data_IF_602826038986
#
_entry.id   IF_602826038986
#
_cell.length_a   1.000
_cell.length_b   1.000
_cell.length_c   1.000
_cell.angle_alpha   90.00
_cell.angle_beta   90.00
_cell.angle_gamma   90.00
#
_symmetry.space_group_name_H-M   'P 1'
#
loop_
_entity.id
_entity.type
_entity.pdbx_description
1 polymer ?
#
# COMPACT_ATOMS: atom_id res chain seq x y z
N UNK A 1 -36.64 14.88 -30.64
CA UNK A 1 -35.80 13.48 -30.52
C UNK A 1 -36.43 12.01 -30.88
N UNK A 2 -35.82 12.14 -31.96
CA UNK A 2 -35.90 10.60 -32.95
C UNK A 2 -35.28 9.14 -31.67
N UNK A 3 -35.26 8.33 -31.86
CA UNK A 3 -34.58 7.11 -31.17
C UNK A 3 -33.41 6.89 -30.74
N UNK A 4 -32.46 7.16 -31.84
CA UNK A 4 -30.74 7.92 -31.71
C UNK A 4 -30.52 8.57 -30.83
N UNK A 5 -31.81 9.63 -31.11
CA UNK A 5 -31.02 11.15 -30.19
C UNK A 5 -31.20 10.29 -28.49
N UNK A 6 -32.38 9.45 -28.31
CA UNK A 6 -32.49 9.24 -27.36
C UNK A 6 -31.52 8.15 -26.93
N UNK A 7 -30.99 7.00 -27.33
CA UNK A 7 -29.81 6.42 -27.27
C UNK A 7 -28.74 6.79 -27.04
N UNK A 8 -28.26 8.39 -27.60
CA UNK A 8 -27.20 8.65 -27.25
C UNK A 8 -27.31 9.61 -26.24
N UNK A 9 -28.61 10.29 -25.66
CA UNK A 9 -29.02 10.62 -24.21
C UNK A 9 -28.27 9.83 -23.08
N UNK A 10 -29.19 7.98 -23.59
CA UNK A 10 -28.71 7.56 -22.52
C UNK A 10 -27.53 6.93 -22.38
N UNK A 11 -26.72 6.83 -23.74
CA UNK A 11 -25.30 6.26 -23.54
C UNK A 11 -24.52 7.97 -22.75
N UNK A 12 -24.68 8.53 -23.17
CA UNK A 12 -23.91 9.83 -22.48
C UNK A 12 -24.10 9.83 -21.19
N UNK A 13 -25.35 9.77 -20.49
CA UNK A 13 -25.42 9.48 -18.89
C UNK A 13 -24.58 8.61 -18.12
N UNK A 14 -25.31 7.43 -18.79
CA UNK A 14 -24.50 6.06 -18.03
C UNK A 14 -23.12 6.29 -18.40
N UNK A 15 -22.45 6.96 -18.88
CA UNK A 15 -20.83 7.01 -19.50
C UNK A 15 -20.59 8.37 -18.24
N UNK A 16 -21.41 9.07 -17.97
CA UNK A 16 -20.72 10.00 -17.05
C UNK A 16 -21.20 9.52 -15.84
N UNK A 17 -22.37 9.15 -15.25
CA UNK A 17 -22.41 7.57 -14.20
C UNK A 17 -21.21 7.03 -14.07
N UNK A 18 -20.90 5.88 -14.85
CA UNK A 18 -19.57 5.62 -15.02
C UNK A 18 -18.13 6.15 -14.51
N UNK A 19 -17.99 7.21 -15.38
CA UNK A 19 -16.86 8.08 -14.97
C UNK A 19 -16.71 9.03 -13.49
N UNK A 20 -17.93 9.07 -13.02
CA UNK A 20 -18.44 9.59 -11.33
C UNK A 20 -17.95 7.97 -10.18
N UNK A 21 -17.98 6.85 -10.96
CA UNK A 21 -17.46 5.44 -10.53
C UNK A 21 -19.21 4.74 -9.89
N UNK A 22 -20.09 5.45 -10.08
CA UNK A 22 -21.25 4.78 -10.56
C UNK A 22 -21.65 3.24 -11.72
N UNK A 23 -20.32 2.65 -11.25
CA UNK A 23 -20.26 1.32 -12.68
C UNK A 23 -21.77 0.65 -12.54
N UNK A 24 -22.14 0.10 -11.25
CA UNK A 24 -23.45 -0.48 -11.35
C UNK A 24 -24.45 0.00 -11.68
N UNK A 25 -24.95 1.38 -11.83
CA UNK A 25 -26.26 2.12 -11.80
C UNK A 25 -26.44 2.08 -13.25
N UNK A 26 -27.28 2.37 -13.57
CA UNK A 26 -28.39 1.52 -15.02
C UNK A 26 -29.49 2.82 -15.59
N UNK A 27 -29.04 3.34 -16.27
CA UNK A 27 -29.83 4.83 -16.99
C UNK A 27 -31.24 3.85 -18.20
N UNK A 28 -31.98 3.63 -17.66
CA UNK A 28 -33.31 3.56 -18.39
C UNK A 28 -34.16 4.20 -19.49
N UNK A 29 -35.11 4.05 -20.79
CA UNK A 29 -36.19 4.43 -21.17
C UNK A 29 -37.29 3.53 -21.28
N UNK A 30 -38.24 3.34 -19.99
CA UNK A 30 -39.37 2.54 -20.03
C UNK A 30 -40.14 2.67 -21.71
N UNK A 31 -41.10 1.78 -22.06
CA UNK A 31 -41.87 2.22 -23.13
C UNK A 31 -42.76 3.22 -22.56
N UNK A 32 -42.79 4.45 -23.69
CA UNK A 32 -43.14 5.69 -23.29
C UNK A 32 -44.09 6.53 -24.53
N UNK A 33 -45.26 7.01 -24.51
CA UNK A 33 -45.50 8.19 -25.36
C UNK A 33 -44.92 9.16 -25.62
N UNK A 34 -43.78 9.31 -26.68
CA UNK A 34 -43.08 10.42 -26.96
C UNK A 34 -43.88 12.53 -27.39
N UNK A 35 -45.54 11.71 -27.68
CA UNK A 35 -46.20 12.53 -28.44
C UNK A 35 -46.08 13.97 -27.68
N UNK A 36 -46.51 13.74 -26.31
CA UNK A 36 -46.63 14.39 -24.87
C UNK A 36 -45.11 15.63 -24.80
N UNK A 37 -44.00 15.60 -26.04
CA UNK A 37 -43.00 16.12 -25.32
C UNK A 37 -42.11 15.77 -24.92
N UNK A 38 -42.62 15.15 -23.41
CA UNK A 38 -41.98 14.64 -22.23
C UNK A 38 -41.15 12.66 -22.37
N UNK A 39 -39.63 13.22 -22.27
CA UNK A 39 -38.99 11.94 -22.16
C UNK A 39 -38.87 11.98 -20.41
N UNK A 40 -38.84 10.55 -20.08
CA UNK A 40 -39.19 10.07 -18.83
C UNK A 40 -37.80 9.16 -19.02
N UNK A 41 -36.61 9.19 -18.10
CA UNK A 41 -35.88 8.41 -17.51
C UNK A 41 -36.12 7.73 -16.27
N UNK A 42 -35.50 6.18 -16.09
CA UNK A 42 -35.43 5.92 -15.02
C UNK A 42 -34.07 5.56 -14.45
N UNK A 43 -33.22 5.89 -13.49
CA UNK A 43 -31.81 5.48 -12.88
C UNK A 43 -32.30 4.77 -11.91
N UNK A 44 -31.82 3.13 -12.34
CA UNK A 44 -32.08 2.06 -11.18
C UNK A 44 -30.49 2.39 -10.50
N UNK A 45 -30.79 2.57 -9.24
CA UNK A 45 -28.96 2.38 -8.40
C UNK A 45 -28.35 1.32 -8.37
N UNK A 46 -27.17 0.96 -8.51
CA UNK A 46 -26.68 0.13 -8.04
C UNK A 46 -26.32 -0.12 -6.35
N UNK A 47 -26.64 -0.79 -5.89
CA UNK A 47 -26.59 -0.61 -3.87
C UNK A 47 -25.42 -1.87 -3.85
N UNK A 48 -25.13 -1.57 -2.36
CA UNK A 48 -24.50 -2.44 -1.99
C UNK A 48 -25.10 -3.75 -1.08
N UNK A 49 -25.58 -4.82 -1.60
CA UNK A 49 -26.15 -5.54 -0.64
C UNK A 49 -25.85 -5.96 0.17
N UNK A 50 -24.49 -6.87 0.57
CA UNK A 50 -23.56 -7.36 1.49
C UNK A 50 -22.19 -6.79 1.76
N UNK A 51 -21.94 -6.51 2.48
CA UNK A 51 -20.25 -6.52 2.57
C UNK A 51 -20.24 -7.46 3.84
N UNK A 52 -18.97 -8.79 3.32
CA UNK A 52 -19.47 -9.69 4.24
C UNK A 52 -17.66 -10.22 4.24
N UNK A 53 -17.19 -10.46 5.24
CA UNK A 53 -15.41 -11.12 5.56
C UNK A 53 -15.28 -12.69 5.06
N UNK A 54 -14.49 -12.70 4.66
CA UNK A 54 -14.27 -14.43 4.01
C UNK A 54 -13.91 -15.37 5.10
N UNK A 55 -14.60 -16.89 5.16
CA UNK A 55 -14.72 -17.56 6.18
C UNK A 55 -13.37 -17.73 7.03
N UNK A 56 -12.33 -17.05 6.27
CA UNK A 56 -10.72 -17.31 6.97
C UNK A 56 -10.57 -16.15 7.77
N UNK A 57 -11.21 -14.80 7.65
CA UNK A 57 -11.26 -13.77 8.16
C UNK A 57 -11.53 -13.96 9.41
N UNK A 58 -10.16 -12.82 10.49
CA UNK A 58 -10.68 -13.36 11.53
C UNK A 58 -11.48 -12.52 12.43
N UNK A 59 -11.77 -13.08 13.35
CA UNK A 59 -13.47 -12.79 14.08
C UNK A 59 -13.14 -10.99 14.75
N UNK A 60 -11.83 -10.13 14.93
CA UNK A 60 -11.43 -9.09 15.30
C UNK A 60 -11.65 -8.14 14.41
N UNK A 61 -12.15 -8.77 12.91
CA UNK A 61 -11.84 -7.08 12.13
C UNK A 61 -13.16 -6.40 11.94
N UNK A 62 -13.82 -5.34 12.46
CA UNK A 62 -14.66 -4.76 12.78
C UNK A 62 -15.35 -4.13 11.01
N UNK A 63 -15.92 -4.60 10.51
CA UNK A 63 -16.26 -4.16 9.21
C UNK A 63 -16.43 -3.01 8.85
N UNK A 64 -17.73 -2.40 9.82
CA UNK A 64 -18.05 -0.88 9.64
C UNK A 64 -17.19 -0.43 9.66
N UNK A 65 -15.71 0.01 10.52
CA UNK A 65 -15.16 0.86 10.34
C UNK A 65 -14.47 1.03 9.22
N UNK A 66 -13.72 -0.22 9.00
CA UNK A 66 -12.80 -0.66 8.24
C UNK A 66 -13.27 -0.29 6.29
N UNK A 67 -14.22 -0.56 6.15
CA UNK A 67 -14.39 -0.21 4.68
C UNK A 67 -15.76 0.97 4.80
N UNK A 68 -15.64 1.56 3.64
CA UNK A 68 -16.02 2.80 3.37
C UNK A 68 -17.72 2.83 2.61
N UNK A 69 -17.38 1.29 2.39
CA UNK A 69 -18.85 0.84 1.47
C UNK A 69 -20.00 0.22 2.24
N UNK A 70 -20.98 0.52 2.83
CA UNK A 70 -21.93 -0.21 3.61
C UNK A 70 -23.56 -0.40 2.98
N UNK A 71 -24.24 -1.50 3.46
CA UNK A 71 -25.15 -1.87 3.28
C UNK A 71 -25.96 -1.07 2.66
N UNK A 72 -26.66 -0.98 1.86
CA UNK A 72 -28.05 0.31 1.03
C UNK A 72 -27.00 1.52 0.47
N UNK A 73 -25.85 1.17 1.16
CA UNK A 73 -25.15 2.71 -0.02
C UNK A 73 -25.20 2.25 -1.59
N UNK A 74 -25.06 3.54 -2.22
CA UNK A 74 -24.86 3.38 -3.65
C UNK A 74 -23.21 2.41 -3.79
N UNK A 75 -23.16 1.89 -4.63
CA UNK A 75 -21.81 1.34 -5.18
C UNK A 75 -20.76 2.19 -5.81
N UNK A 76 -19.82 2.98 -5.15
CA UNK A 76 -18.87 4.01 -6.02
C UNK A 76 -17.92 3.28 -5.95
N UNK A 77 -17.17 3.31 -7.22
CA UNK A 77 -16.17 2.45 -7.45
C UNK A 77 -14.89 2.91 -6.81
N UNK A 78 -14.96 4.18 -6.58
CA UNK A 78 -13.58 5.06 -5.73
C UNK A 78 -13.94 4.34 -4.26
N UNK A 79 -15.13 4.14 -3.91
CA UNK A 79 -15.24 3.93 -2.53
C UNK A 79 -14.22 2.29 -2.41
N UNK A 80 -14.24 1.65 -3.61
CA UNK A 80 -13.63 0.40 -3.50
C UNK A 80 -11.79 0.50 -3.64
N UNK A 81 -11.29 1.59 -4.44
CA UNK A 81 -10.35 2.03 -5.24
C UNK A 81 -9.27 2.45 -4.20
N UNK A 82 -10.21 3.11 -3.29
CA UNK A 82 -9.64 3.70 -1.91
C UNK A 82 -8.33 3.03 -1.13
N UNK A 83 -9.23 1.53 -1.50
CA UNK A 83 -7.72 1.08 -0.46
C UNK A 83 -8.70 -0.15 0.21
N UNK A 84 -7.99 -0.08 1.31
CA UNK A 84 -8.21 -1.19 2.80
C UNK A 84 -8.32 0.00 3.43
N UNK A 85 -8.86 0.81 4.55
CA UNK A 85 -8.67 1.16 6.32
C UNK A 85 -8.56 0.47 7.04
N UNK A 86 -7.61 0.30 8.15
CA UNK A 86 -8.02 -0.17 8.88
C UNK A 86 -7.40 0.70 10.20
N UNK A 87 -7.36 1.99 9.89
CA UNK A 87 -6.65 3.02 11.00
C UNK A 87 -7.43 3.16 12.27
N UNK A 88 -7.00 3.49 13.35
CA UNK A 88 -7.11 2.90 14.75
C UNK A 88 -7.89 1.59 15.09
N UNK A 89 -7.23 0.49 14.47
CA UNK A 89 -8.12 -0.73 14.73
C UNK A 89 -6.84 -1.66 15.75
N UNK A 90 -7.86 -2.99 16.31
CA UNK A 90 -6.74 -3.96 16.87
C UNK A 90 -7.18 -5.05 16.53
N UNK A 91 -5.74 -5.62 15.77
CA UNK A 91 -5.78 -6.82 15.10
C UNK A 91 -4.96 -7.53 15.66
N UNK A 92 -5.80 -8.84 15.85
CA UNK A 92 -4.68 -9.79 16.68
C UNK A 92 -5.28 -11.35 15.97
N UNK A 93 -4.09 -11.89 15.27
CA UNK A 93 -4.41 -13.21 14.46
C UNK A 93 -3.07 -14.21 14.72
N UNK A 94 -3.23 -15.52 14.62
CA UNK A 94 -1.96 -16.61 13.74
C UNK A 94 -1.21 -15.95 12.59
N UNK A 95 -2.31 -16.27 11.87
CA UNK A 95 -2.39 -15.43 9.89
C UNK A 95 -3.15 -14.22 9.43
N UNK A 96 -2.46 -13.18 9.34
CA UNK A 96 -3.12 -12.18 9.17
C UNK A 96 -2.97 -11.77 7.90
N UNK A 97 -3.62 -11.44 6.66
CA UNK A 97 -3.30 -10.93 5.51
C UNK A 97 -4.54 -9.86 4.93
N UNK A 98 -3.64 -8.92 4.72
CA UNK A 98 -4.05 -7.45 4.48
C UNK A 98 -4.09 -6.84 2.95
N UNK A 99 -5.18 -7.58 2.08
CA UNK A 99 -4.90 -6.77 0.50
C UNK A 99 -5.99 -5.92 0.33
N UNK A 100 -5.02 -4.94 -0.23
CA UNK A 100 -6.29 -4.26 -1.22
C UNK A 100 -5.23 -4.08 -2.66
N UNK A 101 -6.05 -4.38 -3.80
CA UNK A 101 -6.42 -5.31 -4.72
C UNK A 101 -6.15 -3.64 -5.85
N UNK A 102 -6.54 -2.65 -5.43
CA UNK A 102 -6.24 -1.42 -5.88
C UNK A 102 -5.81 -0.91 -4.84
N UNK A 103 -5.48 0.84 -5.11
CA UNK A 103 -5.24 1.83 -3.94
C UNK A 103 -4.50 1.41 -3.29
N UNK A 104 -4.73 2.03 -1.74
CA UNK A 104 -4.07 2.43 -1.09
C UNK A 104 -4.14 1.44 0.66
N UNK A 105 -3.37 1.17 1.32
CA UNK A 105 -3.78 0.54 2.86
C UNK A 105 -3.34 1.05 3.67
N UNK A 106 -4.50 1.58 4.50
CA UNK A 106 -4.00 2.04 5.68
C UNK A 106 -4.11 1.55 7.21
N UNK A 107 -2.88 1.36 8.12
CA UNK A 107 -3.07 0.82 9.37
C UNK A 107 -2.56 2.13 10.28
N UNK A 108 -3.06 3.42 9.85
CA UNK A 108 -2.65 4.51 10.64
C UNK A 108 -3.58 4.27 12.38
N UNK A 109 -1.92 4.71 13.50
CA UNK A 109 -2.86 4.09 14.60
C UNK A 109 -3.05 3.17 15.20
N UNK A 110 -3.09 1.86 14.03
CA UNK A 110 -3.67 0.85 14.13
C UNK A 110 -2.80 -0.27 15.42
N UNK A 111 -3.14 -1.20 15.92
CA UNK A 111 -2.21 -2.43 17.06
C UNK A 111 -2.96 -3.27 15.89
N UNK A 112 -1.69 -4.44 15.12
CA UNK A 112 -1.51 -5.33 14.97
C UNK A 112 -0.59 -6.11 15.47
N UNK A 113 -1.00 -7.37 15.71
CA UNK A 113 -0.10 -9.02 16.29
C UNK A 113 -0.47 -10.15 15.36
N UNK A 114 0.33 -10.66 15.16
CA UNK A 114 0.12 -11.69 14.23
C UNK A 114 1.71 -12.53 14.30
N UNK A 115 1.38 -14.02 13.88
CA UNK A 115 2.54 -14.65 13.70
C UNK A 115 3.22 -14.65 11.95
N UNK A 116 2.07 -14.31 12.05
CA UNK A 116 2.27 -13.88 10.28
C UNK A 116 1.38 -12.92 9.76
N UNK A 117 2.19 -11.87 9.41
CA UNK A 117 1.78 -10.68 8.64
C UNK A 117 1.76 -10.69 7.08
N UNK A 118 0.56 -10.97 6.68
CA UNK A 118 0.82 -10.50 5.08
C UNK A 118 0.49 -9.10 4.63
N UNK A 119 1.22 -7.93 4.16
CA UNK A 119 0.24 -6.56 3.28
C UNK A 119 0.67 -6.83 2.47
N UNK A 120 -0.39 -6.61 1.47
CA UNK A 120 -0.31 -6.25 0.21
C UNK A 120 -1.35 -5.31 -0.46
N UNK A 121 -1.08 -4.08 -1.53
CA UNK A 121 -1.32 -3.10 -1.88
C UNK A 121 -0.16 -2.64 -3.04
N UNK A 122 -1.50 -2.22 -4.36
CA UNK A 122 -0.89 -1.69 -5.53
C UNK A 122 -0.25 -0.48 -4.90
N UNK A 123 -1.12 0.40 -4.44
CA UNK A 123 -0.49 1.73 -3.84
C UNK A 123 0.62 1.93 -2.73
N UNK A 124 -0.03 3.01 -1.54
CA UNK A 124 0.85 3.05 -0.57
C UNK A 124 0.15 1.96 0.37
N UNK A 125 1.54 1.66 1.39
CA UNK A 125 1.00 1.13 2.47
C UNK A 125 1.28 2.14 3.64
N UNK A 126 0.27 2.46 4.41
CA UNK A 126 0.80 3.33 5.41
C UNK A 126 0.42 2.86 6.61
N UNK A 127 1.18 2.83 8.00
CA UNK A 127 1.57 2.36 9.01
C UNK A 127 1.81 3.57 9.94
N UNK A 128 1.42 5.01 9.74
CA UNK A 128 1.88 6.41 10.63
C UNK A 128 1.16 5.72 11.80
N UNK A 129 2.27 6.21 12.81
CA UNK A 129 1.47 5.78 14.42
C UNK A 129 0.90 4.69 14.50
N UNK A 130 0.86 3.75 14.07
CA UNK A 130 0.78 2.37 14.22
C UNK A 130 1.79 1.51 14.87
N UNK A 131 1.55 0.21 15.40
CA UNK A 131 2.39 -0.33 15.52
C UNK A 131 1.59 -1.98 15.31
N UNK A 132 2.84 -2.23 14.27
CA UNK A 132 2.76 -3.54 13.60
C UNK A 132 3.93 -4.91 14.24
N UNK A 133 3.27 -5.98 14.98
CA UNK A 133 4.19 -6.74 15.47
C UNK A 133 3.88 -8.39 14.31
N UNK A 134 4.62 -8.74 14.28
CA UNK A 134 4.81 -10.35 13.34
C UNK A 134 6.35 -10.96 13.63
N UNK A 135 6.07 -12.11 14.10
CA UNK A 135 7.10 -13.17 13.64
C UNK A 135 8.03 -13.74 12.11
N UNK A 136 7.03 -12.84 11.31
CA UNK A 136 7.19 -13.13 10.13
C UNK A 136 6.18 -11.58 9.57
N UNK A 137 7.07 -10.80 8.89
CA UNK A 137 6.17 -9.82 8.07
C UNK A 137 6.74 -9.35 7.02
N UNK A 138 5.65 -9.71 5.68
CA UNK A 138 5.91 -9.37 4.38
C UNK A 138 4.56 -8.39 4.01
N UNK A 139 5.68 -7.39 3.75
CA UNK A 139 5.18 -5.98 2.60
C UNK A 139 5.51 -6.21 1.18
N UNK A 140 4.14 -6.31 0.07
CA UNK A 140 4.29 -5.91 -1.31
C UNK A 140 3.55 -4.65 -1.34
N UNK A 141 4.25 -3.25 -1.21
CA UNK A 141 3.25 -1.79 -2.01
C UNK A 141 4.08 -1.24 -3.15
N UNK A 142 3.55 -0.28 -3.73
CA UNK A 142 4.24 0.67 -4.43
C UNK A 142 5.38 1.57 -3.39
N UNK A 143 4.79 1.99 -2.71
CA UNK A 143 5.62 2.98 -1.17
C UNK A 143 5.28 2.37 0.30
N UNK A 144 6.14 2.91 0.63
CA UNK A 144 5.65 2.80 2.76
C UNK A 144 5.70 4.26 2.73
N UNK A 145 4.87 4.70 3.65
CA UNK A 145 4.66 5.66 4.84
C UNK A 145 4.57 4.98 6.33
N UNK A 146 5.37 4.95 7.17
CA UNK A 146 5.36 4.68 8.36
C UNK A 146 6.21 5.72 9.60
N UNK A 147 5.43 6.76 9.48
CA UNK A 147 5.73 7.89 9.99
C UNK A 147 5.48 8.04 11.61
N UNK A 148 6.65 8.18 12.76
CA UNK A 148 5.96 7.72 14.40
C UNK A 148 5.33 6.60 14.40
N UNK A 149 5.50 5.43 12.75
CA UNK A 149 5.17 3.78 13.39
C UNK A 149 6.42 3.16 13.78
N UNK A 150 5.47 1.96 14.03
CA UNK A 150 6.45 0.94 14.60
C UNK A 150 6.15 -0.45 13.55
N UNK A 151 7.05 -0.98 12.95
CA UNK A 151 7.46 -2.06 12.08
C UNK A 151 8.47 -3.45 12.55
N UNK A 152 7.48 -4.28 13.23
CA UNK A 152 8.83 -4.91 14.23
C UNK A 152 8.24 -6.79 13.74
N UNK A 153 9.50 -7.16 13.17
CA UNK A 153 9.33 -9.05 13.12
C UNK A 153 10.27 -9.28 13.89
N UNK A 154 9.64 -9.74 15.02
CA UNK A 154 9.89 -11.14 16.51
C UNK A 154 10.50 -12.13 16.19
N UNK A 155 10.26 -13.03 14.66
CA UNK A 155 11.01 -14.11 14.40
C UNK A 155 12.28 -13.50 14.03
N UNK A 156 13.40 -14.68 14.17
CA UNK A 156 14.47 -14.68 13.82
C UNK A 156 14.79 -14.90 12.03
N UNK A 157 14.06 -14.44 11.20
CA UNK A 157 14.05 -14.44 10.21
C UNK A 157 14.69 -12.92 9.35
N UNK A 158 15.01 -12.63 8.41
CA UNK A 158 15.00 -11.16 8.06
C UNK A 158 14.07 -11.00 7.38
N UNK A 159 13.71 -9.28 8.00
CA UNK A 159 12.92 -8.63 7.61
C UNK A 159 13.46 -8.17 6.01
N UNK A 160 12.52 -8.29 4.88
CA UNK A 160 13.36 -8.24 3.85
C UNK A 160 11.96 -7.10 3.47
N UNK A 161 12.02 -5.53 3.04
CA UNK A 161 10.96 -4.54 1.99
C UNK A 161 12.29 -4.02 0.76
N UNK A 162 11.53 -4.67 -0.04
CA UNK A 162 11.57 -4.78 -1.53
C UNK A 162 10.63 -3.50 -2.02
N UNK A 163 10.36 -2.52 -2.55
CA UNK A 163 9.13 -1.28 -3.01
C UNK A 163 9.84 -0.67 -4.37
N UNK A 164 9.60 -0.35 -4.97
CA UNK A 164 9.50 0.54 -6.35
C UNK A 164 10.03 1.57 -6.15
N UNK A 165 8.66 2.03 -4.87
CA UNK A 165 9.16 3.94 -4.79
C UNK A 165 9.73 3.81 -3.51
N UNK A 166 9.18 5.34 -2.67
CA UNK A 166 9.74 5.40 -1.37
C UNK A 166 9.39 5.05 -0.54
N UNK A 167 10.45 4.89 0.78
CA UNK A 167 10.24 4.61 2.22
C UNK A 167 10.23 5.66 3.20
N UNK A 168 9.22 6.38 3.58
CA UNK A 168 9.23 7.31 4.57
C UNK A 168 9.27 6.66 6.19
N UNK A 169 10.50 7.11 6.88
CA UNK A 169 10.27 6.29 8.29
C UNK A 169 10.48 7.53 9.25
N UNK A 170 10.37 8.61 9.03
CA UNK A 170 10.24 10.03 9.87
C UNK A 170 10.17 9.46 11.48
N UNK A 171 10.98 9.31 12.22
CA UNK A 171 10.40 9.11 13.93
C UNK A 171 9.75 7.94 14.14
N UNK A 172 10.07 6.91 13.30
CA UNK A 172 9.84 5.50 12.92
C UNK A 172 10.36 4.65 13.16
N UNK A 173 9.47 2.90 13.34
CA UNK A 173 11.09 1.95 14.01
C UNK A 173 10.73 1.36 12.67
N UNK A 174 11.85 0.96 12.59
CA UNK A 174 11.75 -0.72 11.54
C UNK A 174 12.89 -1.60 12.25
N UNK A 175 12.45 -2.41 12.53
CA UNK A 175 13.13 -3.46 13.43
C UNK A 175 12.97 -4.88 13.63
N UNK A 176 13.93 -5.93 13.34
CA UNK A 176 14.11 -7.21 13.33
C UNK A 176 14.76 -7.96 14.07
N UNK A 177 14.82 -9.04 14.37
CA UNK A 177 15.64 -10.01 15.04
C UNK A 177 16.67 -10.49 14.39
N UNK A 178 16.18 -10.99 12.89
CA UNK A 178 17.32 -11.23 11.88
C UNK A 178 17.94 -10.05 11.33
N UNK A 179 18.05 -10.01 9.96
CA UNK A 179 18.89 -8.89 9.35
C UNK A 179 17.66 -8.00 8.82
N UNK A 180 17.74 -6.74 8.55
CA UNK A 180 16.47 -5.75 7.96
C UNK A 180 17.57 -5.29 6.18
N UNK A 181 16.77 -5.79 5.67
CA UNK A 181 17.22 -5.81 4.17
C UNK A 181 16.14 -4.65 3.98
N UNK A 182 16.65 -3.11 3.18
CA UNK A 182 15.71 -2.66 2.57
C UNK A 182 16.05 -2.09 1.09
N UNK A 183 15.51 -2.35 0.18
CA UNK A 183 15.77 -2.04 -1.10
C UNK A 183 14.69 -1.24 -1.86
N UNK A 184 15.09 0.17 -1.78
CA UNK A 184 13.75 1.00 -2.42
C UNK A 184 14.43 2.46 -2.95
N UNK A 185 13.69 2.99 -3.93
CA UNK A 185 14.19 4.18 -4.49
C UNK A 185 14.68 5.20 -3.78
N UNK A 186 14.09 5.66 -2.51
CA UNK A 186 14.39 6.51 -1.70
C UNK A 186 14.20 6.11 -0.58
N UNK A 187 14.57 6.37 0.61
CA UNK A 187 14.76 6.62 2.10
C UNK A 187 14.31 7.46 2.77
N UNK A 188 13.59 8.32 3.30
CA UNK A 188 13.51 9.17 4.32
C UNK A 188 13.61 8.66 5.99
N UNK A 189 14.56 8.61 7.05
CA UNK A 189 14.70 8.34 8.03
C UNK A 189 15.02 9.12 9.08
N UNK A 190 14.51 9.99 8.26
CA UNK A 190 15.01 11.38 9.53
C UNK A 190 14.05 11.46 10.99
N UNK A 191 15.30 11.21 12.12
CA UNK A 191 14.83 10.62 13.55
C UNK A 191 14.03 9.71 13.77
N UNK A 192 13.98 8.52 12.43
CA UNK A 192 13.41 7.35 12.45
C UNK A 192 14.64 6.04 12.57
N UNK A 193 14.42 5.07 12.93
CA UNK A 193 15.47 4.14 13.45
C UNK A 193 15.71 2.78 12.50
N UNK A 194 16.30 2.20 12.49
CA UNK A 194 16.41 0.95 11.65
C UNK A 194 17.13 -0.13 12.44
N UNK A 195 16.27 -1.09 13.23
CA UNK A 195 17.34 -1.93 14.19
C UNK A 195 16.93 -3.34 13.76
N UNK A 196 18.32 -3.86 13.56
CA UNK A 196 18.53 -5.27 13.33
C UNK A 196 19.21 -5.98 14.22
N UNK A 197 19.12 -7.42 15.10
CA UNK A 197 19.88 -7.94 15.66
C UNK A 197 21.57 -8.68 14.75
N UNK A 198 21.18 -9.15 13.36
CA UNK A 198 22.20 -8.81 12.56
C UNK A 198 22.68 -7.48 11.76
N UNK A 199 23.60 -7.43 11.25
CA UNK A 199 23.48 -6.02 10.13
C UNK A 199 23.06 -5.90 9.42
N UNK A 200 21.76 -4.63 9.88
CA UNK A 200 21.01 -3.61 8.19
C UNK A 200 21.84 -3.82 7.24
N UNK A 201 21.07 -4.17 6.08
CA UNK A 201 21.69 -3.84 5.01
C UNK A 201 20.30 -3.14 4.18
N UNK A 202 21.06 -1.51 3.34
CA UNK A 202 20.65 -0.93 2.76
C UNK A 202 20.50 -0.98 0.91
N UNK A 203 19.61 -0.65 0.15
CA UNK A 203 20.18 -0.90 -1.32
C UNK A 203 18.94 -0.14 -1.82
N UNK A 204 19.62 1.19 -2.51
CA UNK A 204 18.82 1.91 -3.55
C UNK A 204 18.79 1.47 -4.59
N UNK A 205 17.28 1.03 -5.14
CA UNK A 205 16.79 0.43 -6.23
C UNK A 205 17.46 1.86 -7.22
N UNK A 206 18.25 1.10 -8.16
CA UNK A 206 18.41 1.93 -9.34
C UNK A 206 16.92 2.80 -10.10
N UNK A 207 16.59 4.24 -10.11
CA UNK A 207 15.56 4.31 -11.05
C UNK A 207 15.24 3.71 -12.80
N UNK A 208 14.03 2.95 -12.35
CA UNK A 208 13.35 2.68 -13.88
C UNK A 208 13.07 3.57 -14.95
N UNK A 209 14.67 4.05 -15.19
CA UNK A 209 14.65 5.21 -16.49
C UNK A 209 15.14 4.13 -17.84
N UNK A 210 14.63 3.78 -19.02
CA UNK A 210 14.36 3.50 -19.68
C UNK A 210 15.99 3.34 -20.74
N UNK A 211 16.83 2.59 -20.74
CA UNK A 211 17.74 2.34 -21.67
C UNK A 211 18.52 3.55 -22.62
N UNK A 212 19.38 3.98 -23.13
CA UNK A 212 20.45 3.59 -22.36
C UNK A 212 21.21 4.58 -22.99
N UNK A 213 22.35 5.45 -22.01
CA UNK A 213 23.28 5.66 -22.96
C UNK A 213 24.32 6.44 -21.55
N UNK A 214 26.01 5.66 -21.62
CA UNK A 214 27.11 6.17 -21.27
C UNK A 214 27.56 5.78 -19.71
N UNK A 215 28.05 5.10 -19.33
CA UNK A 215 29.26 4.73 -18.30
C UNK A 215 29.04 6.21 -17.30
N UNK A 216 28.76 6.30 -16.21
CA UNK A 216 29.79 6.57 -14.69
C UNK A 216 28.85 7.78 -14.57
N UNK A 217 28.04 7.53 -13.27
CA UNK A 217 27.65 8.19 -12.23
C UNK A 217 27.99 7.08 -10.95
N UNK A 218 28.71 7.43 -10.08
CA UNK A 218 28.82 6.46 -8.98
C UNK A 218 28.02 7.39 -8.00
N UNK A 219 26.64 6.33 -7.77
CA UNK A 219 25.77 6.74 -7.08
C UNK A 219 26.31 6.82 -5.49
N UNK A 220 25.79 7.94 -4.57
CA UNK A 220 26.35 8.34 -3.68
C UNK A 220 25.57 7.40 -2.25
N UNK A 221 26.11 7.06 -1.46
CA UNK A 221 25.56 5.95 -0.40
C UNK A 221 25.02 6.95 0.84
N UNK A 222 23.93 6.83 0.95
CA UNK A 222 23.63 7.34 2.37
C UNK A 222 23.91 6.54 3.51
N UNK A 223 24.49 6.69 4.09
CA UNK A 223 24.68 5.71 5.53
C UNK A 223 24.35 6.52 6.56
N UNK A 224 23.21 5.64 7.07
CA UNK A 224 22.70 5.67 8.47
C UNK A 224 23.06 5.39 9.79
N UNK A 225 23.54 6.12 10.32
CA UNK A 225 23.69 5.71 11.59
C UNK A 225 22.64 5.66 12.67
N UNK A 226 22.44 4.57 13.42
CA UNK A 226 21.79 3.77 13.87
C UNK A 226 22.37 3.99 15.57
N UNK A 227 21.95 4.43 16.50
CA UNK A 227 22.82 4.23 17.72
C UNK A 227 21.38 4.29 18.85
N UNK A 228 21.79 2.49 19.28
CA UNK A 228 20.88 2.31 19.82
C UNK A 228 21.45 1.33 20.91
N UNK A 229 21.37 1.64 22.47
CA UNK A 229 21.81 0.69 23.55
C UNK A 229 21.70 -0.96 23.70
N UNK A 230 22.39 -1.49 23.45
CA UNK A 230 22.28 -2.72 22.95
C UNK A 230 22.37 -3.80 22.00
N UNK A 231 21.92 -3.23 20.75
CA UNK A 231 21.97 -3.63 19.75
C UNK A 231 23.92 -3.04 18.88
N UNK A 232 24.24 -4.33 17.96
CA UNK A 232 25.38 -3.44 16.82
C UNK A 232 25.07 -2.71 15.81
N UNK A 233 25.89 -1.91 16.04
CA UNK A 233 25.63 -0.68 14.78
C UNK A 233 26.52 -0.84 13.71
N UNK A 234 26.00 -0.74 12.83
CA UNK A 234 26.90 -0.19 11.35
C UNK A 234 28.05 1.06 11.89
N UNK A 235 28.83 1.13 11.90
CA UNK A 235 30.31 1.17 12.31
C UNK A 235 30.29 2.02 11.09
N UNK A 236 30.23 2.76 10.27
CA UNK A 236 30.98 3.26 9.19
C UNK A 236 32.46 2.50 8.56
N UNK A 237 32.48 2.13 7.58
CA UNK A 237 34.03 1.08 7.22
C UNK A 237 34.71 2.67 7.22
N UNK A 238 35.88 2.61 7.48
CA UNK A 238 36.59 3.89 6.95
C UNK A 238 37.23 4.01 5.51
N UNK A 239 37.33 4.73 4.78
CA UNK A 239 37.27 5.56 3.45
C UNK A 239 38.24 4.49 2.57
N UNK A 240 38.86 3.71 3.38
CA UNK A 240 39.67 2.61 2.58
C UNK A 240 39.48 1.15 2.81
N UNK A 241 38.17 0.81 3.11
CA UNK A 241 37.71 -0.76 2.75
C UNK A 241 36.20 -0.45 2.04
N UNK A 242 35.98 0.39 1.28
CA UNK A 242 34.71 0.41 0.46
C UNK A 242 35.19 0.31 -0.75
N UNK A 243 34.99 -1.23 -0.78
CA UNK A 243 34.80 -1.79 -1.90
C UNK A 243 33.45 -2.38 -2.29
N UNK A 244 32.68 -1.39 -3.16
CA UNK A 244 31.44 -1.64 -3.42
C UNK A 244 31.70 -2.83 -5.11
N UNK A 245 30.97 -4.06 -4.76
CA UNK A 245 30.86 -4.85 -5.46
C UNK A 245 29.42 -4.91 -6.43
N UNK A 246 29.02 -4.21 -7.25
CA UNK A 246 27.83 -4.37 -8.03
C UNK A 246 27.77 -5.87 -8.21
N UNK A 247 26.74 -6.51 -8.33
CA UNK A 247 26.79 -7.99 -9.07
C UNK A 247 26.42 -7.41 -10.69
N UNK A 248 27.02 -8.11 -10.81
CA UNK A 248 27.71 -8.03 -12.92
C UNK A 248 28.82 -7.24 -13.04
N UNK A 249 29.68 -6.60 -12.38
CA UNK A 249 30.89 -6.50 -13.03
C UNK A 249 31.46 -5.04 -13.69
N UNK A 250 31.51 -4.22 -12.20
CA UNK A 250 32.78 -3.46 -12.36
C UNK A 250 34.04 -3.66 -11.24
N UNK A 251 34.87 -4.08 -11.76
CA UNK A 251 36.18 -4.17 -10.90
C UNK A 251 36.70 -2.73 -11.08
N UNK A 252 36.60 -2.20 -10.11
CA UNK A 252 37.76 -0.92 -10.13
C UNK A 252 39.30 -1.13 -10.27
N UNK A 253 39.67 -1.47 -11.06
CA UNK A 253 41.06 -1.09 -10.21
C UNK A 253 42.05 0.40 -9.44
#
# INVERSE_FOLDING_TARGET
LGAKGINLLMSTLQNRLVDHGYVTTRVLAPSQDLKSGILRLVIIPGVVRHVRLTPDSDDYIQLYSSFPAHEGSLLDLRDIEQGLDLGNSRIQGQHTELNATSGNLSTQNAQLSADTLSARTAGQFSSNGGTINADTLQISAQSLSNRKGSLIQTGTGDFSLSLPGSVDNREGLLAANGAVRLDALSLDNRKGKVQAEQSPSLQKSPPTFLKPFVAGVCAALLAVSVAIPGWQFLTQPSPEEQHFTWGNGCKKQ
#
